data_IF_172667516670
#
_entry.id   IF_172667516670
#
_cell.length_a   1.000
_cell.length_b   1.000
_cell.length_c   1.000
_cell.angle_alpha   90.00
_cell.angle_beta   90.00
_cell.angle_gamma   90.00
#
_symmetry.space_group_name_H-M   'P 1'
#
loop_
_entity.id
_entity.type
_entity.pdbx_description
1 polymer ?
#
# COMPACT_ATOMS: atom_id res chain seq x y z
N UNK A 1 11.10 -7.87 -9.60
CA UNK A 1 11.96 -6.54 -10.10
C UNK A 1 12.21 -6.46 -11.57
N UNK A 2 11.89 -5.74 -12.16
CA UNK A 2 12.14 -5.50 -13.40
C UNK A 2 11.17 -5.91 -14.85
N UNK A 3 10.03 -6.51 -14.13
CA UNK A 3 9.87 -7.31 -14.95
C UNK A 3 8.81 -6.30 -16.02
N UNK A 4 8.16 -5.39 -15.81
CA UNK A 4 7.28 -4.32 -16.53
C UNK A 4 8.00 -3.89 -17.81
N UNK A 5 9.42 -3.54 -18.06
CA UNK A 5 10.11 -2.30 -18.30
C UNK A 5 10.67 -2.67 -19.88
N UNK A 6 10.58 -4.03 -19.99
CA UNK A 6 10.87 -4.59 -21.63
C UNK A 6 10.76 -4.14 -22.40
N UNK A 7 9.54 -3.84 -22.53
CA UNK A 7 9.15 -2.88 -23.90
C UNK A 7 8.98 -1.16 -23.87
N UNK A 8 9.83 -0.73 -22.97
CA UNK A 8 9.60 0.95 -22.27
C UNK A 8 10.92 1.10 -23.25
N UNK A 9 11.10 2.50 -24.12
CA UNK A 9 12.57 2.84 -24.14
C UNK A 9 13.13 3.10 -23.22
N UNK A 10 14.50 3.47 -23.76
CA UNK A 10 15.39 3.79 -22.89
C UNK A 10 15.58 5.05 -21.75
N UNK A 11 15.42 6.04 -22.71
CA UNK A 11 14.72 7.16 -21.82
C UNK A 11 13.45 6.85 -20.59
N UNK A 12 12.34 6.68 -21.02
CA UNK A 12 11.20 6.00 -19.83
C UNK A 12 11.76 5.53 -18.71
N UNK A 13 13.16 4.33 -18.62
CA UNK A 13 13.42 3.63 -17.97
C UNK A 13 14.23 4.61 -17.29
N UNK A 14 15.46 5.84 -17.78
CA UNK A 14 16.24 6.50 -17.39
C UNK A 14 15.29 7.42 -16.32
N UNK A 15 13.97 7.64 -16.70
CA UNK A 15 13.30 9.02 -16.05
C UNK A 15 12.84 8.35 -14.64
N UNK A 16 12.34 7.31 -14.79
CA UNK A 16 11.42 6.23 -13.53
C UNK A 16 12.80 5.79 -12.81
N UNK A 17 14.00 5.80 -12.87
CA UNK A 17 15.33 5.46 -12.02
C UNK A 17 15.68 6.98 -11.61
N UNK A 18 15.55 8.13 -12.29
CA UNK A 18 15.86 9.04 -11.64
C UNK A 18 14.51 9.90 -11.04
N UNK A 19 13.63 9.55 -10.82
CA UNK A 19 12.73 9.79 -9.70
C UNK A 19 12.57 8.95 -8.73
N UNK A 20 13.11 7.60 -8.96
CA UNK A 20 13.65 6.91 -7.64
C UNK A 20 14.86 7.54 -6.77
N UNK A 21 15.65 8.10 -7.35
CA UNK A 21 17.09 8.34 -7.04
C UNK A 21 16.86 9.63 -6.13
N UNK A 22 15.96 10.25 -6.92
CA UNK A 22 15.33 11.84 -6.23
C UNK A 22 14.75 11.67 -4.58
N UNK A 23 13.55 10.60 -4.73
CA UNK A 23 13.28 9.64 -3.25
C UNK A 23 14.12 9.09 -2.27
N UNK A 24 15.48 8.38 -3.24
CA UNK A 24 16.61 8.09 -2.50
C UNK A 24 17.49 9.23 -1.81
N UNK A 25 17.61 10.25 -2.27
CA UNK A 25 18.72 11.47 -2.38
C UNK A 25 18.61 11.66 -1.18
N UNK A 26 17.59 11.67 0.32
CA UNK A 26 17.85 11.62 1.45
C UNK A 26 18.48 10.38 2.47
N UNK A 27 19.72 10.31 1.85
CA UNK A 27 20.52 9.04 2.36
C UNK A 27 21.25 9.42 3.60
N UNK A 28 20.27 9.50 4.61
CA UNK A 28 20.17 9.57 6.36
C UNK A 28 20.59 8.16 6.40
N UNK A 29 22.29 7.61 6.71
CA UNK A 29 22.28 6.66 7.74
C UNK A 29 21.67 6.61 9.15
N UNK A 30 20.30 6.08 9.18
CA UNK A 30 19.60 5.57 10.28
C UNK A 30 20.63 4.29 10.65
N UNK A 31 20.67 4.07 12.06
CA UNK A 31 20.85 2.66 13.36
C UNK A 31 20.64 2.48 14.49
N UNK A 32 19.99 1.73 14.40
CA UNK A 32 19.42 1.25 15.66
C UNK A 32 19.92 0.33 16.93
N UNK A 33 19.96 0.61 17.55
CA UNK A 33 20.81 -0.28 18.69
C UNK A 33 20.04 -1.81 18.90
N UNK A 34 18.65 -1.18 19.24
CA UNK A 34 17.57 -2.26 19.92
C UNK A 34 16.43 -2.27 19.20
N UNK A 35 16.18 -3.59 18.72
CA UNK A 35 14.61 -3.72 17.55
C UNK A 35 13.15 -2.97 19.04
N UNK A 36 13.58 -2.63 20.70
CA UNK A 36 12.83 -2.33 20.74
C UNK A 36 12.73 -0.63 20.05
N UNK A 37 13.26 0.12 19.99
CA UNK A 37 13.23 1.35 19.11
C UNK A 37 12.48 1.70 17.70
N UNK A 38 12.17 0.59 17.29
CA UNK A 38 11.45 0.25 16.13
C UNK A 38 10.09 -0.20 16.48
N UNK A 39 9.15 0.42 15.64
CA UNK A 39 7.85 0.41 15.51
C UNK A 39 7.18 0.01 13.68
N UNK A 40 6.34 -1.30 13.55
CA UNK A 40 6.08 -1.96 14.15
C UNK A 40 7.61 -3.11 14.47
N UNK A 41 7.89 -4.10 15.98
CA UNK A 41 8.37 -4.88 16.06
C UNK A 41 8.45 -6.41 15.19
N UNK A 42 7.50 -6.25 14.89
CA UNK A 42 6.57 -7.89 13.67
C UNK A 42 5.67 -7.14 13.23
N UNK A 43 5.38 -7.84 12.13
CA UNK A 43 4.00 -7.04 11.15
C UNK A 43 3.23 -8.46 11.66
N UNK A 44 3.67 -9.48 12.27
CA UNK A 44 2.32 -10.61 12.90
C UNK A 44 1.60 -9.93 13.93
N UNK A 45 2.47 -9.05 14.52
CA UNK A 45 1.77 -8.38 16.12
C UNK A 45 1.17 -7.14 15.60
N UNK A 46 1.33 -6.77 14.83
CA UNK A 46 1.09 -5.22 14.12
C UNK A 46 -0.62 -5.29 13.35
N UNK A 47 -1.17 -4.82 14.50
CA UNK A 47 -2.88 -4.63 14.30
C UNK A 47 -3.23 -3.24 14.98
N UNK A 48 -3.34 -2.52 14.02
CA UNK A 48 -3.92 -1.34 14.57
C UNK A 48 -5.70 -1.31 14.14
N UNK A 49 -6.19 -2.13 12.77
CA UNK A 49 -7.65 -2.26 12.21
C UNK A 49 -7.85 -3.91 12.23
N UNK A 50 -9.12 -3.98 12.51
CA UNK A 50 -9.42 -5.56 12.52
C UNK A 50 -10.34 -5.18 10.49
N UNK A 51 -10.46 -5.92 10.09
CA UNK A 51 -11.59 -5.78 8.78
C UNK A 51 -12.58 -6.76 8.75
N UNK A 52 -13.82 -5.77 9.08
CA UNK A 52 -14.90 -6.59 8.67
C UNK A 52 -15.29 -6.63 7.49
N UNK A 53 -15.45 -8.00 6.65
CA UNK A 53 -16.28 -7.58 5.34
C UNK A 53 -17.29 -7.81 5.21
N UNK A 54 -17.82 -6.76 4.20
CA UNK A 54 -18.95 -6.65 3.48
C UNK A 54 -20.05 -7.25 2.58
N UNK A 55 -20.42 -8.29 3.12
CA UNK A 55 -20.72 -9.64 2.39
C UNK A 55 -22.34 -9.07 1.43
N UNK A 56 -22.51 -8.05 2.11
CA UNK A 56 -23.83 -7.14 0.86
C UNK A 56 -23.02 -7.13 -0.29
N UNK A 57 -22.15 -6.44 -0.52
CA UNK A 57 -21.66 -5.99 -1.87
C UNK A 57 -21.20 -7.17 -2.53
N UNK A 58 -21.00 -8.76 -2.26
CA UNK A 58 -20.88 -9.57 -3.13
C UNK A 58 -21.38 -9.62 -4.49
N UNK A 59 -22.93 -9.56 -4.48
CA UNK A 59 -23.86 -9.26 -5.62
C UNK A 59 -22.82 -8.54 -6.96
N UNK A 60 -22.44 -7.25 -6.59
CA UNK A 60 -21.77 -6.29 -7.09
C UNK A 60 -20.22 -7.03 -8.00
N UNK A 61 -19.77 -7.58 -6.96
CA UNK A 61 -18.68 -8.24 -7.65
C UNK A 61 -18.71 -9.28 -8.14
N UNK A 62 -19.77 -9.87 -8.04
CA UNK A 62 -19.83 -11.08 -8.96
C UNK A 62 -20.46 -10.95 -10.26
N UNK A 63 -20.81 -9.73 -10.20
CA UNK A 63 -22.02 -9.38 -11.51
C UNK A 63 -21.10 -8.06 -12.04
N UNK A 64 -19.52 -7.84 -11.89
CA UNK A 64 -18.96 -7.54 -12.94
C UNK A 64 -18.38 -8.16 -14.12
N UNK A 65 -18.65 -7.18 -14.92
CA UNK A 65 -18.13 -8.35 -15.97
C UNK A 65 -17.31 -6.74 -17.15
N UNK A 66 -16.38 -7.29 -18.15
CA UNK A 66 -15.47 -6.00 -18.57
C UNK A 66 -14.92 -5.24 -18.38
N UNK A 67 -14.59 -4.69 -17.09
CA UNK A 67 -13.83 -4.50 -16.22
C UNK A 67 -12.86 -4.47 -15.70
N UNK A 68 -11.68 -3.48 -15.62
CA UNK A 68 -10.83 -3.61 -15.24
C UNK A 68 -11.06 -3.04 -13.77
N UNK A 69 -10.52 -4.52 -12.72
CA UNK A 69 -10.44 -4.66 -11.48
C UNK A 69 -9.80 -4.36 -10.64
N UNK A 70 -9.26 -3.01 -9.61
CA UNK A 70 -8.58 -2.54 -8.85
C UNK A 70 -8.41 -3.41 -7.26
N UNK A 71 -7.55 -4.38 -7.44
CA UNK A 71 -7.57 -5.05 -5.99
C UNK A 71 -6.50 -4.22 -5.08
N UNK A 72 -7.42 -3.64 -3.86
CA UNK A 72 -6.17 -2.69 -3.13
C UNK A 72 -5.74 -4.27 -1.88
N UNK A 73 -6.11 -4.53 -1.45
CA UNK A 73 -5.87 -5.67 -1.18
C UNK A 73 -6.27 -7.35 -0.97
N UNK A 74 -5.93 -8.25 -0.65
CA UNK A 74 -6.42 -9.76 -0.40
C UNK A 74 -7.67 -9.59 0.34
N UNK A 75 -8.33 -8.73 1.07
CA UNK A 75 -9.46 -8.91 2.03
C UNK A 75 -10.57 -7.94 1.10
N UNK A 76 -9.93 -7.53 0.10
CA UNK A 76 -11.19 -6.57 -1.12
C UNK A 76 -11.85 -7.81 -2.05
N UNK A 77 -11.20 -8.75 -1.75
CA UNK A 77 -11.96 -9.78 -2.22
C UNK A 77 -12.60 -10.94 -1.30
N UNK A 78 -13.77 -10.89 -0.93
CA UNK A 78 -14.48 -11.84 0.11
C UNK A 78 -14.47 -13.33 -0.54
N UNK A 79 -14.27 -14.13 0.30
CA UNK A 79 -14.03 -15.10 0.17
C UNK A 79 -15.23 -15.67 -0.68
N UNK A 80 -16.50 -15.35 -0.99
CA UNK A 80 -17.52 -16.30 -1.76
C UNK A 80 -17.50 -15.45 -3.06
N UNK A 81 -16.58 -14.48 -3.33
CA UNK A 81 -16.58 -13.87 -4.70
C UNK A 81 -16.66 -14.30 -5.76
N UNK A 82 -17.29 -14.69 -6.77
CA UNK A 82 -17.37 -14.89 -8.19
C UNK A 82 -16.25 -13.80 -8.93
N UNK A 83 -15.00 -13.69 -9.13
CA UNK A 83 -14.86 -12.96 -10.49
C UNK A 83 -15.17 -13.64 -11.96
N UNK A 84 -15.37 -12.62 -12.67
CA UNK A 84 -15.57 -13.03 -14.18
C UNK A 84 -14.36 -13.32 -14.95
N UNK A 85 -14.12 -14.45 -15.20
CA UNK A 85 -12.69 -14.01 -16.45
C UNK A 85 -12.78 -13.36 -17.64
N UNK A 86 -13.66 -12.85 -17.95
CA UNK A 86 -13.58 -11.35 -19.05
C UNK A 86 -13.27 -10.27 -18.26
N UNK A 87 -12.57 -10.26 -17.07
CA UNK A 87 -12.30 -8.71 -16.30
C UNK A 87 -10.97 -8.74 -16.35
N UNK A 88 -10.16 -8.11 -15.88
CA UNK A 88 -9.11 -7.75 -15.96
C UNK A 88 -8.41 -7.39 -14.62
N UNK A 89 -7.73 -8.56 -13.99
CA UNK A 89 -7.47 -8.06 -12.43
C UNK A 89 -5.77 -7.34 -12.13
N UNK A 90 -5.94 -6.03 -11.64
CA UNK A 90 -4.90 -5.70 -11.46
C UNK A 90 -4.54 -5.11 -9.88
N UNK A 91 -3.41 -5.56 -9.37
CA UNK A 91 -3.10 -5.41 -7.34
C UNK A 91 -2.37 -4.26 -7.31
N UNK A 92 -2.99 -3.76 -6.24
CA UNK A 92 -1.80 -2.88 -5.62
C UNK A 92 -0.42 -3.37 -5.32
N UNK A 93 -0.14 -4.62 -5.10
CA UNK A 93 1.44 -4.70 -4.74
C UNK A 93 1.28 -6.42 -4.72
N UNK A 94 2.87 -7.08 -5.47
CA UNK A 94 3.22 -7.90 -5.51
C UNK A 94 2.76 -9.12 -4.10
N UNK A 95 2.31 -9.02 -3.31
CA UNK A 95 2.11 -9.39 -2.17
C UNK A 95 0.36 -9.86 -2.13
N UNK A 96 -0.19 -8.92 -2.62
CA UNK A 96 -1.91 -8.95 -2.91
C UNK A 96 -1.97 -10.20 -4.68
N UNK A 97 -1.18 -9.33 -5.23
CA UNK A 97 -1.29 -10.66 -6.16
C UNK A 97 -0.52 -12.05 -5.92
N UNK A 98 0.01 -12.39 -5.36
CA UNK A 98 0.28 -13.66 -4.85
C UNK A 98 -0.65 -14.53 -4.19
N UNK A 99 -1.23 -13.93 -3.05
CA UNK A 99 -2.53 -14.19 -2.35
C UNK A 99 -3.59 -14.47 -3.42
N UNK A 100 -3.88 -13.49 -4.11
CA UNK A 100 -4.92 -13.82 -5.19
C UNK A 100 -4.59 -15.15 -5.97
N UNK A 101 -3.69 -15.60 -6.34
CA UNK A 101 -3.08 -16.71 -7.41
C UNK A 101 -3.31 -17.29 -6.48
N UNK A 102 -2.91 -17.67 -5.41
CA UNK A 102 -2.73 -18.62 -4.01
C UNK A 102 -4.26 -19.31 -4.67
N UNK A 103 -5.67 -18.78 -4.48
CA UNK A 103 -6.70 -18.67 -4.35
C UNK A 103 -7.14 -18.95 -5.58
N UNK A 104 -6.42 -19.23 -6.79
CA UNK A 104 -7.11 -19.68 -8.15
C UNK A 104 -7.55 -18.03 -8.75
N UNK A 105 -7.55 -17.15 -8.65
CA UNK A 105 -7.60 -16.07 -9.17
C UNK A 105 -6.43 -15.12 -10.24
N UNK A 106 -7.03 -15.43 -11.53
CA UNK A 106 -5.39 -14.76 -12.32
C UNK A 106 -5.58 -13.61 -12.25
N UNK A 107 -4.55 -12.79 -12.24
CA UNK A 107 -4.02 -11.29 -11.86
C UNK A 107 -3.29 -11.11 -13.23
N UNK A 108 -3.47 -9.45 -13.87
CA UNK A 108 -2.61 -9.51 -14.95
C UNK A 108 -1.74 -8.73 -14.89
N UNK A 109 -1.88 -8.11 -13.47
CA UNK A 109 -0.38 -6.91 -13.27
C UNK A 109 -1.03 -6.23 -11.82
N UNK A 110 0.08 -5.82 -11.49
CA UNK A 110 0.41 -5.27 -10.32
C UNK A 110 1.21 -3.42 -10.56
N UNK A 111 0.62 -2.93 -9.57
CA UNK A 111 1.24 -1.40 -9.59
C UNK A 111 2.52 -1.13 -8.84
N UNK A 112 2.33 -2.69 -8.07
CA UNK A 112 3.87 -2.73 -6.93
C UNK A 112 3.92 -1.81 -6.07
N UNK A 113 2.70 -1.32 -5.28
CA UNK A 113 3.05 -0.21 -4.07
C UNK A 113 3.27 1.31 -4.75
N UNK A 114 3.87 1.44 -6.35
CA UNK A 114 3.34 2.76 -6.36
C UNK A 114 2.31 3.66 -6.40
N UNK A 115 0.78 2.53 -6.54
CA UNK A 115 -0.55 3.33 -6.06
C UNK A 115 -1.33 3.35 -7.62
N UNK A 116 -2.72 3.43 -7.52
CA UNK A 116 -3.49 3.39 -8.69
C UNK A 116 -3.29 4.58 -9.40
N UNK A 117 -2.58 5.72 -9.15
CA UNK A 117 -2.74 6.94 -10.16
C UNK A 117 -1.68 6.84 -10.61
N UNK A 118 -0.58 6.04 -10.55
CA UNK A 118 0.50 5.44 -11.02
C UNK A 118 0.62 4.86 -13.11
N UNK A 119 -0.18 3.69 -12.82
CA UNK A 119 -0.52 3.58 -13.69
C UNK A 119 -1.04 4.13 -14.78
N UNK A 120 -1.10 4.77 -15.43
CA UNK A 120 -2.12 5.66 -16.53
C UNK A 120 -1.95 4.69 -17.93
N UNK A 121 -0.18 4.06 -17.97
CA UNK A 121 -0.38 3.32 -19.49
C UNK A 121 -1.16 2.04 -19.91
N UNK A 122 -2.11 1.91 -18.64
CA UNK A 122 -2.76 0.67 -18.52
C UNK A 122 -4.07 0.81 -19.47
N UNK A 123 -4.32 1.89 -19.74
CA UNK A 123 -5.68 2.52 -20.49
C UNK A 123 -4.96 2.15 -21.99
N UNK A 124 -4.23 2.54 -22.36
CA UNK A 124 -3.49 1.94 -23.34
C UNK A 124 -3.55 0.46 -23.46
N UNK A 125 -4.17 -0.55 -22.92
CA UNK A 125 -3.61 -1.98 -22.84
C UNK A 125 -5.56 -2.17 -23.09
N UNK A 126 -6.84 -1.62 -22.50
CA UNK A 126 -7.70 -2.24 -22.32
C UNK A 126 -8.44 -0.88 -22.51
N UNK A 127 -9.74 -0.93 -23.07
CA UNK A 127 -10.88 0.20 -22.97
C UNK A 127 -11.68 0.02 -22.07
N UNK A 128 -11.78 -1.12 -21.16
CA UNK A 128 -12.60 -1.20 -20.16
C UNK A 128 -12.42 -0.73 -18.50
N UNK A 129 -13.64 -0.35 -18.52
CA UNK A 129 -13.87 1.01 -17.13
C UNK A 129 -13.20 0.29 -16.10
N UNK A 130 -12.60 1.14 -15.24
CA UNK A 130 -12.16 0.69 -14.05
C UNK A 130 -13.33 0.76 -12.74
N UNK A 131 -13.23 -0.24 -11.86
CA UNK A 131 -13.56 -0.13 -10.84
C UNK A 131 -12.60 -0.68 -9.42
N UNK A 132 -12.64 -0.14 -8.01
CA UNK A 132 -11.64 -0.31 -7.02
C UNK A 132 -12.67 -1.04 -6.34
N UNK A 133 -12.10 -2.09 -5.54
CA UNK A 133 -12.63 -3.07 -5.00
C UNK A 133 -11.58 -2.54 -3.27
N UNK A 134 -12.38 -1.66 -2.41
CA UNK A 134 -11.51 -1.28 -1.13
C UNK A 134 -12.27 -1.29 0.17
N UNK A 135 -11.88 -0.44 0.92
CA UNK A 135 -12.70 0.30 1.87
C UNK A 135 -12.94 1.40 2.45
N UNK A 136 -14.21 1.43 2.73
CA UNK A 136 -15.47 2.68 3.14
C UNK A 136 -14.27 3.90 2.78
N UNK A 137 -13.40 3.77 3.92
CA UNK A 137 -12.60 5.26 4.16
C UNK A 137 -11.30 5.04 3.11
N UNK A 138 -11.35 4.47 1.86
CA UNK A 138 -10.22 4.54 0.70
C UNK A 138 -10.48 5.98 0.11
N UNK A 139 -9.30 6.44 0.63
CA UNK A 139 -9.54 8.46 -0.12
C UNK A 139 -9.39 7.94 -1.56
N UNK A 140 -9.80 9.28 -2.04
CA UNK A 140 -9.96 9.29 -3.50
C UNK A 140 -9.22 9.14 -4.59
N UNK A 141 -8.99 8.47 -5.50
CA UNK A 141 -8.05 8.41 -6.65
C UNK A 141 -8.82 8.65 -7.85
N UNK A 142 -7.43 8.25 -8.87
CA UNK A 142 -8.29 8.23 -10.93
C UNK A 142 -9.18 7.43 -10.53
N UNK A 143 -9.38 6.24 -10.10
CA UNK A 143 -10.23 5.67 -10.40
C UNK A 143 -11.64 5.84 -9.05
N UNK A 144 -12.69 6.47 -9.77
CA UNK A 144 -13.63 7.16 -9.81
C UNK A 144 -15.10 5.34 -9.29
N UNK A 145 -14.81 5.16 -9.64
CA UNK A 145 -15.73 3.72 -9.35
C UNK A 145 -15.21 2.75 -8.51
N UNK A 146 -15.92 2.79 -7.08
CA UNK A 146 -15.37 2.22 -5.90
C UNK A 146 -16.58 1.07 -5.10
N UNK A 147 -15.98 -0.02 -5.12
CA UNK A 147 -17.33 -1.51 -4.52
C UNK A 147 -16.11 -1.37 -2.99
N UNK A 148 -17.07 -1.20 -1.73
CA UNK A 148 -16.28 -1.19 -0.49
C UNK A 148 -16.87 -2.41 -0.13
N UNK A 149 -15.76 -3.20 0.23
CA UNK A 149 -16.04 -4.64 0.39
C UNK A 149 -15.66 -4.84 1.77
N UNK A 150 -14.79 -4.04 2.59
CA UNK A 150 -14.85 -4.33 4.07
C UNK A 150 -14.49 -3.01 4.86
N UNK A 151 -14.89 -2.74 5.91
CA UNK A 151 -14.81 -1.60 6.89
C UNK A 151 -13.43 -1.90 7.80
N UNK A 152 -12.83 -0.83 7.97
CA UNK A 152 -11.82 -0.79 8.72
C UNK A 152 -12.39 -0.63 10.15
N UNK A 153 -12.50 -1.91 10.99
CA UNK A 153 -12.38 -1.15 12.96
C UNK A 153 -11.29 -0.90 13.74
N UNK A 154 -11.48 0.41 14.39
CA UNK A 154 -10.09 0.30 15.31
C UNK A 154 -10.01 -0.61 16.71
N UNK A 155 -9.07 -1.21 16.38
CA UNK A 155 -8.59 -1.82 17.47
C UNK A 155 -7.69 -0.93 18.48
N UNK A 156 -8.45 -1.47 19.98
CA UNK A 156 -7.30 -1.00 20.91
C UNK A 156 -5.64 -1.60 20.67
N UNK A 157 -5.29 -0.67 20.66
CA UNK A 157 -3.83 -0.90 20.38
C UNK A 157 -2.83 -0.27 21.45
N UNK A 158 -1.67 0.14 21.83
CA UNK A 158 -1.23 0.23 22.59
C UNK A 158 1.08 0.25 21.70
N UNK A 159 1.22 1.73 21.54
CA UNK A 159 2.28 1.89 21.40
C UNK A 159 3.58 2.68 22.67
N UNK A 160 4.59 2.26 23.30
CA UNK A 160 5.97 2.55 23.93
C UNK A 160 6.24 3.76 23.08
N UNK A 161 5.33 5.05 22.84
CA UNK A 161 6.03 5.91 22.55
C UNK A 161 7.75 6.57 22.75
N UNK A 162 8.15 6.49 23.91
CA UNK A 162 8.79 6.56 24.97
C UNK A 162 10.24 5.96 24.29
N UNK A 163 10.34 4.57 24.03
CA UNK A 163 11.32 3.69 23.76
C UNK A 163 10.83 4.35 22.14
N UNK A 164 10.30 4.53 21.27
CA UNK A 164 9.93 3.98 19.69
C UNK A 164 10.66 5.17 19.09
N UNK A 165 11.58 4.95 18.90
CA UNK A 165 11.95 6.14 17.62
C UNK A 165 11.86 6.08 15.81
N UNK A 166 11.76 4.73 15.36
CA UNK A 166 11.60 4.67 14.62
C UNK A 166 10.05 3.91 13.52
N UNK A 167 9.68 4.55 12.80
CA UNK A 167 7.95 3.97 12.55
C UNK A 167 7.97 3.53 10.82
N UNK A 168 7.47 2.18 10.81
CA UNK A 168 6.97 2.48 9.54
C UNK A 168 5.61 1.54 9.12
N UNK A 169 5.42 2.61 8.34
CA UNK A 169 3.92 2.90 8.04
C UNK A 169 3.53 2.05 7.17
N UNK A 170 2.62 0.78 7.12
CA UNK A 170 2.01 0.11 6.34
C UNK A 170 0.76 0.42 5.52
N UNK A 171 0.11 1.94 6.04
CA UNK A 171 -1.46 2.76 5.13
C UNK A 171 -0.82 4.35 5.94
N UNK A 172 -1.45 4.78 5.21
CA UNK A 172 -2.11 5.95 6.03
C UNK A 172 -2.78 6.29 6.86
N UNK A 173 -3.62 5.56 6.96
CA UNK A 173 -4.86 5.08 7.87
C UNK A 173 -4.20 4.38 9.09
N UNK A 174 -3.49 4.00 9.18
CA UNK A 174 -2.61 3.44 10.39
C UNK A 174 -1.81 4.69 11.57
N UNK A 175 -1.15 5.15 10.24
CA UNK A 175 -0.41 6.60 10.57
C UNK A 175 -1.03 7.22 11.47
N UNK A 176 -2.50 7.86 10.49
CA UNK A 176 -3.77 8.99 11.61
C UNK A 176 -4.35 8.10 12.60
N UNK A 177 -4.39 7.02 12.63
CA UNK A 177 -5.26 6.23 13.71
C UNK A 177 -4.03 6.71 15.04
N UNK A 178 -2.77 6.27 14.55
CA UNK A 178 -1.61 6.38 15.60
C UNK A 178 -1.65 7.62 15.99
N UNK A 179 -1.12 8.81 15.73
CA UNK A 179 -1.43 10.44 15.68
C UNK A 179 -2.46 10.63 16.54
N UNK A 180 -3.43 10.65 16.27
CA UNK A 180 -4.50 10.90 16.72
C UNK A 180 -4.59 10.30 18.59
N UNK A 181 -3.56 8.80 18.55
CA UNK A 181 -4.10 8.48 20.14
C UNK A 181 -2.97 8.48 20.36
N UNK A 182 -1.57 9.11 19.53
CA UNK A 182 -0.52 9.54 20.39
C UNK A 182 0.38 10.75 19.52
N UNK A 183 -0.20 11.91 20.22
CA UNK A 183 0.25 13.02 18.86
C UNK A 183 1.87 13.31 18.71
N UNK A 184 2.37 12.97 20.32
CA UNK A 184 3.72 12.72 20.04
C UNK A 184 4.76 12.16 19.13
N UNK A 185 4.62 10.85 18.55
CA UNK A 185 4.58 10.31 16.94
C UNK A 185 5.20 11.49 16.32
N UNK A 186 4.68 12.08 15.83
CA UNK A 186 4.70 13.09 14.56
C UNK A 186 6.26 13.88 14.81
N UNK A 187 6.84 13.60 15.58
CA UNK A 187 8.25 14.32 15.98
C UNK A 187 9.53 12.92 15.55
N UNK A 188 8.86 11.88 15.85
CA UNK A 188 9.84 10.95 15.24
C UNK A 188 10.08 10.25 14.04
N UNK A 189 10.90 9.66 13.98
CA UNK A 189 10.97 9.19 12.16
C UNK A 189 10.03 8.20 11.81
N UNK A 190 9.82 8.57 10.21
CA UNK A 190 8.70 7.61 9.61
C UNK A 190 9.22 6.93 8.20
N UNK A 191 8.87 5.82 8.21
CA UNK A 191 9.18 5.05 7.30
C UNK A 191 7.94 4.59 6.36
N UNK A 192 7.79 4.38 4.93
CA UNK A 192 6.93 3.85 4.07
C UNK A 192 6.75 3.80 2.62
N UNK A 193 6.68 2.58 2.06
CA UNK A 193 6.17 2.79 0.83
C UNK A 193 6.39 3.94 -0.04
N UNK A 194 6.42 3.91 -1.19
CA UNK A 194 6.43 5.06 -2.21
C UNK A 194 4.78 4.85 -2.42
N UNK A 195 4.32 6.00 -2.99
CA UNK A 195 2.85 6.54 -3.75
C UNK A 195 2.07 6.45 -2.64
N UNK A 196 0.94 6.43 -2.52
CA UNK A 196 -0.36 6.66 -1.29
C UNK A 196 0.18 7.15 -0.50
N UNK A 197 1.04 6.06 -0.01
CA UNK A 197 1.28 5.99 1.67
C UNK A 197 2.09 7.41 2.55
N UNK A 198 2.90 7.60 1.00
CA UNK A 198 3.97 8.27 1.31
C UNK A 198 3.48 9.63 1.24
N UNK A 199 2.55 9.84 0.15
CA UNK A 199 1.71 10.92 -0.15
C UNK A 199 0.82 11.64 0.87
N UNK A 200 0.03 11.14 1.37
CA UNK A 200 -1.40 11.61 2.71
C UNK A 200 -0.02 11.69 3.72
N UNK A 201 0.73 11.11 3.96
CA UNK A 201 1.69 11.25 5.30
C UNK A 201 2.45 12.55 4.98
N UNK A 202 2.79 12.75 4.18
CA UNK A 202 3.97 14.25 3.61
C UNK A 202 3.03 15.24 4.10
N UNK A 203 1.66 15.55 3.46
CA UNK A 203 0.39 16.06 3.66
C UNK A 203 0.24 16.47 5.09
N UNK A 204 0.36 15.57 6.32
CA UNK A 204 -0.05 15.41 7.10
C UNK A 204 1.29 16.23 8.10
N UNK A 205 2.46 15.40 7.85
CA UNK A 205 3.71 15.97 8.52
C UNK A 205 3.88 17.66 8.29
N UNK A 206 3.47 18.12 6.92
CA UNK A 206 3.59 19.47 6.48
C UNK A 206 5.08 19.51 6.23
N UNK A 207 6.11 18.50 6.32
CA UNK A 207 7.45 18.61 5.55
C UNK A 207 8.07 17.41 5.25
N UNK A 208 9.01 17.13 4.98
CA UNK A 208 9.62 15.90 4.87
C UNK A 208 10.46 15.45 5.53
N UNK A 209 11.45 16.29 6.57
CA UNK A 209 12.60 16.47 7.02
C UNK A 209 12.38 14.83 8.03
N UNK A 210 11.26 14.33 8.70
CA UNK A 210 11.03 13.17 9.13
C UNK A 210 10.93 11.90 8.21
N UNK A 211 10.35 11.57 7.30
CA UNK A 211 9.32 11.28 6.32
C UNK A 211 10.49 10.30 5.24
N UNK A 212 10.54 9.24 5.01
CA UNK A 212 11.71 8.58 4.37
C UNK A 212 10.90 7.38 3.70
N UNK A 213 11.23 7.19 2.29
CA UNK A 213 10.95 6.14 1.41
C UNK A 213 11.82 4.68 1.83
N UNK A 214 10.98 4.08 2.09
CA UNK A 214 11.82 2.29 2.33
C UNK A 214 10.73 1.22 1.40
N UNK A 215 11.39 0.68 0.41
CA UNK A 215 10.26 -0.29 -0.44
C UNK A 215 10.02 -1.00 0.23
N UNK A 216 10.17 -2.12 1.10
CA UNK A 216 9.53 -3.31 2.15
C UNK A 216 9.61 -2.86 3.79
N UNK A 217 9.16 -3.10 4.28
CA UNK A 217 9.16 -3.50 5.97
C UNK A 217 10.56 -4.01 6.41
N UNK A 218 10.67 -5.04 5.39
CA UNK A 218 12.23 -6.18 5.96
C UNK A 218 13.17 -5.49 5.24
N UNK A 219 13.28 -5.07 4.32
CA UNK A 219 14.88 -3.98 3.54
C UNK A 219 14.88 -3.11 4.96
N UNK A 220 13.62 -2.33 5.36
CA UNK A 220 13.68 -1.02 6.00
C UNK A 220 14.30 -1.60 7.69
N UNK A 221 13.71 -2.54 7.88
CA UNK A 221 14.46 -3.33 9.30
C UNK A 221 15.30 -3.98 9.04
N UNK A 222 16.25 -4.37 8.05
CA UNK A 222 17.37 -5.16 8.08
C UNK A 222 17.90 -3.72 7.79
N UNK A 223 18.22 -3.22 7.07
CA UNK A 223 18.85 -1.32 7.09
C UNK A 223 19.08 -0.66 8.56
N UNK A 224 18.22 -0.94 9.22
CA UNK A 224 18.31 -0.25 10.73
C UNK A 224 19.27 -1.00 11.78
N UNK A 225 18.85 -2.52 11.83
CA UNK A 225 19.20 -3.29 12.67
C UNK A 225 20.60 -3.42 12.31
N UNK A 226 21.32 -3.50 11.06
CA UNK A 226 22.74 -3.93 10.44
C UNK A 226 22.77 -5.52 10.48
N UNK A 227 21.34 -6.11 10.26
CA UNK A 227 21.98 -7.51 10.41
C UNK A 227 21.75 -7.93 8.84
#
# INVERSE_FOLDING_TARGET
LGLVVSKRGEDEIGNHFESWDLIESKKTSFSCNSINEIYPEDLKNYKIFSRKQLYENIGDINNLQNKCIYVSRISSIPDRSKIQSNNVIWTSGLRTWKNLSERGIWVNGTSDGLGEDFDKDINSLTNNPWVKLTHSQSPESSIKNKIETYQLESIDFEIDIEKKKYFYWMSSSAFKASINKYPKIIEKYHFCGPGNTYNEISKILGNDKNLFVELSYDSWKKKLLKT
#
